data_IF_558903112830
#
_entry.id   IF_558903112830
#
_cell.length_a   1.000
_cell.length_b   1.000
_cell.length_c   1.000
_cell.angle_alpha   90.00
_cell.angle_beta   90.00
_cell.angle_gamma   90.00
#
_symmetry.space_group_name_H-M   'P 1'
#
loop_
_entity.id
_entity.type
_entity.pdbx_description
1 polymer ?
#
# COMPACT_ATOMS: atom_id res chain seq x y z
N UNK A 1 -5.31 -9.40 -21.17
CA UNK A 1 -4.06 -8.80 -21.11
C UNK A 1 -4.12 -7.64 -19.96
N UNK A 2 -3.68 -8.16 -18.49
CA UNK A 2 -4.34 -6.85 -17.80
C UNK A 2 -3.11 -5.79 -17.22
N UNK A 3 -3.08 -4.78 -16.99
CA UNK A 3 -2.22 -3.55 -17.07
C UNK A 3 -1.98 -3.06 -15.47
N UNK A 4 -1.31 -3.18 -14.62
CA UNK A 4 -1.56 -2.83 -13.16
C UNK A 4 -0.35 -1.64 -13.07
N UNK A 5 -0.84 -0.87 -12.22
CA UNK A 5 0.09 0.48 -11.42
C UNK A 5 0.49 0.15 -10.71
N UNK A 6 1.75 0.42 -10.13
CA UNK A 6 2.21 -0.19 -8.61
C UNK A 6 3.07 1.41 -8.58
N UNK A 7 2.55 2.03 -7.33
CA UNK A 7 2.95 3.39 -6.31
C UNK A 7 3.81 2.35 -5.54
N UNK A 8 5.67 2.66 -5.30
CA UNK A 8 6.50 2.35 -4.61
C UNK A 8 7.13 1.38 -4.74
N UNK A 9 7.53 0.82 -5.80
CA UNK A 9 7.77 -0.24 -6.69
C UNK A 9 9.46 -0.87 -5.61
N UNK A 10 9.82 0.36 -4.65
CA UNK A 10 11.12 0.25 -4.16
C UNK A 10 10.87 -0.15 -2.77
N UNK A 11 9.94 -0.44 -2.27
CA UNK A 11 9.37 -0.60 -0.54
C UNK A 11 9.20 -2.51 -0.89
N UNK A 12 9.22 -2.71 -0.01
CA UNK A 12 8.98 -4.56 0.57
C UNK A 12 8.04 -5.19 -0.16
N UNK A 13 6.99 -4.56 -0.03
CA UNK A 13 5.42 -4.52 -0.60
C UNK A 13 5.64 -4.50 -2.06
N UNK A 14 5.52 -3.32 -2.71
CA UNK A 14 5.64 -3.27 -3.87
C UNK A 14 6.49 -3.95 -4.78
N UNK A 15 7.88 -4.38 -4.34
CA UNK A 15 8.99 -4.71 -5.24
C UNK A 15 8.38 -6.28 -4.77
N UNK A 16 7.82 -7.10 -3.96
CA UNK A 16 7.40 -8.09 -3.86
C UNK A 16 6.17 -8.32 -4.87
N UNK A 17 5.45 -7.19 -4.79
CA UNK A 17 3.69 -7.11 -5.80
C UNK A 17 4.40 -7.85 -7.25
N UNK A 18 5.46 -6.70 -7.64
CA UNK A 18 6.03 -6.60 -8.75
C UNK A 18 6.90 -8.28 -9.04
N UNK A 19 7.72 -8.59 -8.48
CA UNK A 19 7.58 -10.07 -8.86
C UNK A 19 6.75 -11.37 -9.02
N UNK A 20 6.11 -10.97 -7.91
CA UNK A 20 4.97 -12.04 -8.06
C UNK A 20 4.00 -11.59 -9.46
N UNK A 21 3.76 -10.68 -9.86
CA UNK A 21 2.97 -10.26 -11.51
C UNK A 21 3.62 -10.33 -12.17
N UNK A 22 5.20 -10.45 -12.41
CA UNK A 22 5.92 -10.99 -13.98
C UNK A 22 5.92 -12.17 -13.70
N UNK A 23 5.42 -13.15 -12.70
CA UNK A 23 5.45 -14.16 -13.06
C UNK A 23 4.35 -15.05 -14.39
N UNK A 24 3.36 -13.52 -14.67
CA UNK A 24 1.78 -14.17 -15.48
C UNK A 24 2.62 -13.52 -16.36
N UNK A 25 2.39 -14.16 -17.61
CA UNK A 25 3.18 -13.52 -18.82
C UNK A 25 1.96 -12.39 -19.39
N UNK A 26 0.98 -12.94 -18.89
CA UNK A 26 -0.39 -11.73 -19.70
C UNK A 26 -0.65 -10.30 -18.85
N UNK A 27 0.41 -10.43 -17.61
CA UNK A 27 0.10 -8.59 -17.40
C UNK A 27 1.06 -7.77 -17.44
N UNK A 28 0.90 -6.37 -17.82
CA UNK A 28 1.78 -5.57 -17.87
C UNK A 28 1.89 -4.93 -16.63
N UNK A 29 2.70 -4.14 -16.28
CA UNK A 29 3.12 -3.37 -15.48
C UNK A 29 3.62 -1.96 -15.60
N UNK A 30 3.14 -0.32 -14.98
CA UNK A 30 2.91 0.24 -14.78
C UNK A 30 4.09 0.85 -13.63
N UNK A 31 5.46 0.86 -13.14
CA UNK A 31 5.73 1.02 -12.06
C UNK A 31 6.61 2.60 -11.28
N UNK A 32 6.01 3.06 -10.69
CA UNK A 32 5.78 4.32 -10.31
C UNK A 32 7.24 4.48 -9.16
N UNK A 33 8.59 4.78 -9.00
CA UNK A 33 9.35 5.03 -8.11
C UNK A 33 10.40 6.36 -8.00
N UNK A 34 10.76 6.89 -6.89
CA UNK A 34 11.49 7.81 -7.02
C UNK A 34 13.17 7.83 -7.31
N UNK A 35 13.21 6.69 -7.38
CA UNK A 35 15.05 6.49 -8.07
C UNK A 35 14.78 4.76 -8.70
N UNK A 36 15.63 5.56 -10.18
CA UNK A 36 15.39 4.17 -11.50
C UNK A 36 16.80 3.18 -10.32
N UNK A 37 18.06 3.89 -9.54
CA UNK A 37 18.80 2.60 -9.19
C UNK A 37 18.23 2.11 -8.49
N UNK A 38 17.41 2.49 -7.23
CA UNK A 38 16.81 1.47 -5.86
C UNK A 38 15.49 0.27 -6.54
N UNK A 39 15.03 0.81 -7.17
CA UNK A 39 14.01 0.03 -8.52
C UNK A 39 14.89 -1.26 -8.76
N UNK A 40 15.98 -0.59 -9.85
CA UNK A 40 16.96 -1.84 -10.27
C UNK A 40 17.87 -2.62 -9.28
N UNK A 41 18.18 -2.43 -7.88
CA UNK A 41 18.25 -3.00 -7.06
C UNK A 41 17.34 -4.23 -6.44
N UNK A 42 16.07 -3.76 -6.59
CA UNK A 42 15.67 -4.24 -5.41
C UNK A 42 14.33 -5.26 -6.75
N UNK A 43 14.25 -5.23 -8.30
CA UNK A 43 13.84 -5.59 -9.00
C UNK A 43 14.91 -6.05 -10.42
N UNK A 44 16.14 -6.67 -10.19
CA UNK A 44 17.55 -6.25 -11.15
C UNK A 44 16.72 -6.38 -12.70
N UNK A 45 15.85 -7.26 -13.36
CA UNK A 45 15.54 -8.03 -14.73
C UNK A 45 14.59 -6.92 -14.69
N UNK A 46 13.80 -5.73 -14.36
CA UNK A 46 12.83 -5.12 -14.38
C UNK A 46 13.33 -4.50 -15.97
N UNK A 47 14.36 -3.99 -16.23
CA UNK A 47 15.10 -2.88 -16.91
C UNK A 47 14.25 -3.38 -18.73
N UNK A 48 14.77 -4.88 -18.52
CA UNK A 48 14.79 -5.73 -19.88
C UNK A 48 13.33 -6.40 -20.22
N UNK A 49 12.55 -6.39 -19.32
CA UNK A 49 11.12 -7.17 -19.31
C UNK A 49 10.08 -5.58 -19.85
N UNK A 50 9.89 -6.04 -21.10
CA UNK A 50 8.97 -5.67 -22.47
C UNK A 50 7.74 -5.21 -21.97
N UNK A 51 7.52 -5.73 -20.73
CA UNK A 51 5.72 -5.88 -19.86
C UNK A 51 6.03 -4.72 -18.95
N UNK A 52 6.98 -4.20 -18.32
CA UNK A 52 7.15 -3.24 -17.65
C UNK A 52 7.65 -1.90 -17.73
N UNK A 53 7.25 -0.87 -17.61
CA UNK A 53 7.73 0.29 -17.91
C UNK A 53 7.39 1.04 -16.55
N UNK A 54 8.89 1.70 -16.65
CA UNK A 54 9.31 2.39 -14.77
C UNK A 54 8.71 4.00 -15.52
N UNK A 55 8.42 4.79 -14.30
CA UNK A 55 8.25 6.00 -14.32
C UNK A 55 8.95 6.33 -12.86
N UNK A 56 9.95 7.47 -13.23
CA UNK A 56 10.68 8.09 -12.03
C UNK A 56 10.57 9.23 -11.62
N UNK A 57 10.20 8.93 -10.65
CA UNK A 57 9.77 10.93 -10.16
C UNK A 57 9.10 10.74 -8.64
N UNK A 58 9.07 12.23 -8.49
CA UNK A 58 8.55 12.80 -7.35
C UNK A 58 7.45 12.41 -7.14
N UNK A 59 6.34 12.67 -6.35
CA UNK A 59 4.64 12.50 -6.01
C UNK A 59 4.59 13.78 -6.49
N UNK A 60 5.38 14.46 -6.13
CA UNK A 60 4.82 15.88 -6.81
C UNK A 60 4.69 16.06 -8.22
N UNK A 61 5.17 15.07 -9.27
CA UNK A 61 4.49 15.19 -10.38
C UNK A 61 3.77 15.04 -10.80
N UNK A 62 2.67 14.90 -10.92
CA UNK A 62 1.27 14.66 -10.95
C UNK A 62 1.10 14.28 -12.28
N UNK A 63 1.44 14.61 -13.06
CA UNK A 63 1.50 14.42 -15.00
C UNK A 63 2.26 12.89 -14.99
N UNK A 64 3.65 12.86 -14.51
CA UNK A 64 3.55 11.37 -14.79
C UNK A 64 2.89 10.57 -14.33
N UNK A 65 2.83 10.87 -12.86
CA UNK A 65 2.28 9.92 -12.12
C UNK A 65 0.36 9.47 -12.95
N UNK A 66 -0.13 10.91 -13.40
CA UNK A 66 -1.28 10.36 -14.36
C UNK A 66 -0.56 9.64 -15.46
N UNK A 67 0.09 9.66 -16.55
CA UNK A 67 0.89 8.52 -17.14
C UNK A 67 1.45 7.31 -16.38
N UNK A 68 1.08 7.01 -15.54
CA UNK A 68 1.28 5.75 -15.25
C UNK A 68 0.39 4.83 -14.75
N UNK A 69 -0.73 5.71 -14.11
CA UNK A 69 -2.51 5.39 -13.87
C UNK A 69 -2.98 5.36 -15.26
N UNK A 70 -2.91 5.61 -16.10
CA UNK A 70 -3.62 5.58 -17.55
C UNK A 70 -3.85 4.19 -18.06
N UNK A 71 -4.87 4.12 -17.85
CA UNK A 71 -5.47 2.63 -18.88
C UNK A 71 -5.10 1.72 -18.08
N UNK A 72 -4.73 1.26 -16.96
CA UNK A 72 -4.72 0.59 -15.62
C UNK A 72 -5.86 -0.09 -15.44
N UNK A 73 -5.71 -1.59 -15.31
CA UNK A 73 -7.04 -1.99 -14.50
C UNK A 73 -7.25 -1.67 -13.03
N UNK A 74 -6.12 -2.12 -12.47
CA UNK A 74 -5.55 -1.60 -11.08
C UNK A 74 -4.48 -0.76 -10.36
N UNK A 75 -4.68 -0.43 -9.60
CA UNK A 75 -3.90 -0.11 -9.10
C UNK A 75 -3.18 0.25 -7.54
N UNK A 76 -2.17 -0.64 -7.36
CA UNK A 76 -0.91 -0.66 -5.80
C UNK A 76 -0.94 0.39 -5.37
N UNK A 77 -1.37 1.07 -3.96
CA UNK A 77 -0.30 2.32 -3.14
C UNK A 77 0.46 1.38 -2.17
N UNK A 78 1.63 1.10 -2.34
CA UNK A 78 2.65 0.22 -1.59
C UNK A 78 3.62 1.51 -0.82
N UNK A 79 3.42 2.85 -1.21
CA UNK A 79 4.20 3.96 -0.31
C UNK A 79 4.01 4.24 1.07
N UNK A 80 4.81 3.56 2.29
CA UNK A 80 4.60 3.74 3.41
C UNK A 80 6.28 3.54 3.97
N UNK A 81 6.13 4.45 5.14
CA UNK A 81 7.27 4.45 5.72
C UNK A 81 7.39 3.79 6.91
N UNK A 82 8.53 3.00 7.74
CA UNK A 82 8.40 2.48 8.85
C UNK A 82 8.95 3.00 9.85
N UNK A 83 9.30 4.41 9.93
CA UNK A 83 10.09 5.58 10.30
C UNK A 83 8.89 6.46 10.74
N UNK A 84 8.39 6.32 12.15
CA UNK A 84 7.33 7.14 12.59
C UNK A 84 7.61 8.40 13.44
N UNK A 85 8.53 9.22 12.10
CA UNK A 85 8.81 10.60 12.34
C UNK A 85 7.22 11.48 12.48
N UNK A 86 7.81 12.17 13.63
CA UNK A 86 6.53 13.90 14.12
C UNK A 86 6.13 14.36 13.07
N UNK A 87 4.90 14.38 12.83
CA UNK A 87 4.46 15.14 11.31
C UNK A 87 4.42 14.54 9.89
N UNK A 88 4.64 13.07 9.90
CA UNK A 88 4.61 12.69 8.88
C UNK A 88 3.24 12.55 8.16
N UNK A 89 3.19 12.76 6.61
CA UNK A 89 2.89 13.09 6.06
C UNK A 89 2.77 12.21 4.49
N UNK A 90 3.31 11.17 4.55
CA UNK A 90 3.73 10.45 3.34
C UNK A 90 2.38 9.73 2.81
N UNK A 91 1.82 9.34 3.63
CA UNK A 91 0.48 8.86 2.86
C UNK A 91 -0.84 9.38 2.67
N UNK A 92 -0.74 10.43 3.24
CA UNK A 92 -1.53 11.82 2.95
C UNK A 92 -1.46 12.77 1.50
N UNK A 93 0.17 12.40 1.40
CA UNK A 93 0.57 13.15 0.14
C UNK A 93 0.85 11.98 -0.88
N UNK A 94 0.71 11.20 -0.53
CA UNK A 94 0.25 9.94 -1.54
C UNK A 94 -1.24 10.20 -2.59
N UNK A 95 -2.07 10.31 -1.02
CA UNK A 95 -3.04 9.79 -1.48
C UNK A 95 -3.49 11.45 -2.09
N UNK A 96 -3.10 12.55 -1.70
CA UNK A 96 -3.61 13.75 -3.10
C UNK A 96 -3.20 13.92 -3.69
N UNK A 97 -1.93 13.36 -3.92
CA UNK A 97 -1.28 13.10 -5.25
C UNK A 97 -2.01 12.17 -6.64
N UNK A 98 -2.16 11.17 -6.03
CA UNK A 98 -2.70 10.14 -6.66
C UNK A 98 -4.55 10.61 -7.18
N UNK A 99 -5.15 11.71 -6.51
CA UNK A 99 -6.31 12.21 -6.87
C UNK A 99 -6.57 13.32 -7.71
N UNK A 100 -5.30 13.97 -7.62
CA UNK A 100 -5.12 15.38 -8.76
C UNK A 100 -4.49 14.59 -9.93
N UNK A 101 -3.88 13.22 -9.74
CA UNK A 101 -3.22 12.69 -10.97
C UNK A 101 -4.79 11.65 -11.42
N UNK A 102 -5.09 11.37 -10.80
CA UNK A 102 -6.58 10.20 -11.41
C UNK A 102 -8.05 11.73 -12.16
N UNK A 103 -7.65 12.85 -11.52
CA UNK A 103 -8.58 13.81 -12.17
C UNK A 103 -7.77 14.25 -13.44
N UNK A 104 -6.45 14.16 -13.66
CA UNK A 104 -6.39 14.27 -15.05
C UNK A 104 -6.31 13.60 -16.04
N UNK A 105 -6.21 11.84 -15.36
CA UNK A 105 -6.41 10.74 -16.30
C UNK A 105 -8.30 10.72 -16.87
N UNK A 106 -9.45 11.11 -15.92
CA UNK A 106 -10.56 11.61 -16.39
C UNK A 106 -11.01 11.90 -17.16
N UNK A 107 -10.00 13.19 -16.79
CA UNK A 107 -10.39 14.78 -17.98
C UNK A 107 -9.76 14.05 -19.42
N UNK A 108 -8.72 13.64 -19.43
CA UNK A 108 -8.06 13.27 -20.71
C UNK A 108 -8.94 11.98 -21.16
N UNK A 109 -9.22 11.18 -20.59
CA UNK A 109 -10.54 10.11 -21.32
C UNK A 109 -12.00 10.60 -21.37
N UNK A 110 -12.14 12.02 -20.65
CA UNK A 110 -13.77 12.58 -21.18
C UNK A 110 -13.42 13.17 -22.31
N UNK A 111 -12.51 13.90 -22.50
CA UNK A 111 -11.81 14.74 -23.65
C UNK A 111 -11.71 14.03 -25.18
N UNK A 112 -11.27 12.69 -25.07
CA UNK A 112 -11.20 11.66 -26.33
C UNK A 112 -12.26 11.36 -26.07
N UNK A 113 -13.28 10.92 -25.36
CA UNK A 113 -14.36 9.86 -25.56
C UNK A 113 -15.72 10.73 -25.86
N UNK A 114 -15.57 12.28 -26.80
CA UNK A 114 -16.27 13.24 -26.15
C UNK A 114 -17.21 12.86 -27.38
N UNK A 115 -17.81 12.00 -28.27
CA UNK A 115 -19.08 11.49 -28.65
C UNK A 115 -19.78 10.29 -27.88
N UNK A 116 -18.65 9.30 -27.21
CA UNK A 116 -18.65 7.87 -27.16
C UNK A 116 -19.47 8.09 -25.62
N UNK A 117 -21.03 7.79 -25.28
CA UNK A 117 -21.67 7.73 -23.48
C UNK A 117 -20.89 7.05 -22.71
N UNK A 118 -19.54 6.83 -22.95
CA UNK A 118 -18.83 6.01 -21.78
C UNK A 118 -18.00 6.69 -20.98
N UNK A 119 -19.19 6.86 -19.72
CA UNK A 119 -18.06 7.24 -18.97
C UNK A 119 -17.01 6.70 -18.12
N UNK A 120 -15.84 7.59 -17.87
CA UNK A 120 -14.94 6.84 -17.74
C UNK A 120 -14.87 5.97 -15.95
N UNK A 121 -14.54 4.87 -15.75
CA UNK A 121 -15.04 4.40 -14.27
C UNK A 121 -13.55 4.15 -13.43
N UNK A 122 -13.51 4.60 -12.26
CA UNK A 122 -12.08 4.81 -11.69
C UNK A 122 -11.96 3.65 -11.62
N UNK A 123 -10.39 2.60 -11.86
CA UNK A 123 -9.97 0.98 -11.31
C UNK A 123 -10.33 1.02 -9.79
N UNK A 124 -10.14 0.11 -9.69
CA UNK A 124 -9.67 -0.68 -8.06
C UNK A 124 -8.50 0.02 -7.82
N UNK A 125 -8.14 1.13 -6.71
CA UNK A 125 -6.83 1.52 -5.59
C UNK A 125 -6.97 0.52 -4.51
N UNK A 126 -5.87 -0.34 -4.84
CA UNK A 126 -5.88 -0.89 -3.59
C UNK A 126 -4.69 -0.21 -2.62
N UNK A 127 -5.22 0.14 -1.57
CA UNK A 127 -4.35 1.43 -0.38
C UNK A 127 -3.61 0.34 0.25
N UNK A 128 -2.39 0.61 0.64
CA UNK A 128 -1.66 -0.44 2.13
C UNK A 128 -2.11 0.80 3.25
N UNK A 129 -2.89 0.23 4.11
CA UNK A 129 -3.43 0.66 5.23
C UNK A 129 -2.75 0.01 6.48
N UNK A 130 -3.07 0.13 7.66
CA UNK A 130 -2.89 -0.77 8.78
C UNK A 130 -4.10 -1.06 9.65
N UNK A 131 -4.27 -2.39 9.84
CA UNK A 131 -4.97 -2.49 10.96
C UNK A 131 -5.22 -2.34 12.33
N UNK A 132 -3.31 -1.40 12.58
CA UNK A 132 -3.52 -0.21 13.96
C UNK A 132 -4.43 0.83 13.98
N UNK A 133 -4.83 1.28 12.97
CA UNK A 133 -6.14 2.13 12.85
C UNK A 133 -7.57 1.70 12.62
N UNK A 134 -7.55 0.12 12.69
CA UNK A 134 -9.13 -0.40 12.49
C UNK A 134 -9.09 -0.73 14.34
N UNK A 135 -9.83 -0.42 14.72
CA UNK A 135 -10.61 -0.59 16.14
C UNK A 135 -10.40 -1.86 16.27
N UNK A 136 -11.60 -2.81 15.27
CA UNK A 136 -11.78 -4.63 15.02
C UNK A 136 -10.64 -5.21 15.34
N UNK A 137 -9.63 -4.86 14.23
CA UNK A 137 -8.78 -5.32 14.29
C UNK A 137 -7.46 -5.54 15.48
N UNK A 138 -7.29 -3.96 15.78
CA UNK A 138 -6.63 -3.71 17.02
C UNK A 138 -7.13 -4.55 18.64
N UNK A 139 -8.47 -4.33 18.67
CA UNK A 139 -9.00 -5.05 19.75
C UNK A 139 -8.70 -6.86 19.91
N UNK A 140 -8.45 -6.83 18.95
CA UNK A 140 -8.01 -8.63 19.02
C UNK A 140 -6.54 -8.92 19.60
N UNK A 141 -5.85 -7.83 19.45
CA UNK A 141 -4.54 -7.98 19.88
C UNK A 141 -4.09 -7.90 21.51
N UNK A 142 -3.44 -8.41 22.65
CA UNK A 142 -3.47 -8.17 23.75
C UNK A 142 -3.35 -6.43 23.74
N UNK A 143 -3.83 -5.81 25.18
CA UNK A 143 -3.72 -4.90 25.63
C UNK A 143 -2.27 -3.87 25.72
N UNK A 144 -1.66 -4.63 26.28
CA UNK A 144 -0.40 -4.40 26.26
C UNK A 144 0.71 -3.55 24.84
N UNK A 145 0.37 -4.89 23.96
CA UNK A 145 0.84 -5.00 22.21
C UNK A 145 0.12 -3.82 21.41
N UNK A 146 -1.17 -3.71 21.83
CA UNK A 146 -2.17 -2.61 21.27
C UNK A 146 -1.87 -1.36 21.76
N UNK A 147 -1.44 -1.15 22.89
CA UNK A 147 -0.67 0.02 23.81
C UNK A 147 0.40 0.93 23.27
N UNK A 148 1.47 -0.17 23.21
CA UNK A 148 3.01 0.15 22.76
C UNK A 148 3.17 0.01 21.10
N UNK A 149 1.72 -0.23 20.25
CA UNK A 149 2.20 -0.36 18.79
C UNK A 149 1.04 1.08 18.34
N UNK A 150 0.39 1.09 18.99
CA UNK A 150 -0.81 2.86 18.77
C UNK A 150 0.04 4.34 19.57
N UNK A 151 1.17 3.74 20.41
CA UNK A 151 2.05 4.91 20.70
C UNK A 151 3.15 5.02 19.93
N UNK A 152 3.74 3.84 19.51
CA UNK A 152 5.14 3.84 18.57
C UNK A 152 4.70 4.16 17.67
N UNK A 153 3.52 3.85 16.76
CA UNK A 153 3.24 3.90 15.40
C UNK A 153 2.15 5.24 15.33
N UNK A 154 1.75 5.94 16.51
CA UNK A 154 1.26 7.10 16.49
C UNK A 154 1.22 7.89 15.10
N UNK A 155 2.16 8.92 14.48
CA UNK A 155 2.06 9.78 13.45
C UNK A 155 1.87 8.67 12.46
N UNK A 156 2.56 7.72 12.08
CA UNK A 156 2.29 6.28 10.79
C UNK A 156 0.64 6.00 10.93
N UNK A 157 0.03 6.14 11.95
CA UNK A 157 -1.22 5.64 12.08
C UNK A 157 -2.39 7.26 11.92
N UNK A 158 -1.91 8.17 12.32
CA UNK A 158 -2.29 9.42 12.12
C UNK A 158 -2.59 9.72 10.72
N UNK A 159 -1.35 9.54 9.94
CA UNK A 159 -1.39 9.96 8.24
C UNK A 159 -2.04 8.80 7.90
N UNK A 160 -2.21 7.59 8.04
CA UNK A 160 -2.71 6.30 7.25
C UNK A 160 -4.38 7.13 7.14
N UNK A 161 -4.87 7.26 8.86
CA UNK A 161 -6.28 7.96 8.91
C UNK A 161 -6.58 9.05 8.75
N UNK A 162 -5.89 10.02 7.95
CA UNK A 162 -6.22 11.11 7.59
C UNK A 162 -6.47 10.90 5.78
N UNK A 163 -5.41 10.45 5.48
CA UNK A 163 -4.71 8.99 4.02
C UNK A 163 -6.50 8.83 3.51
N UNK A 164 -7.01 8.17 4.64
CA UNK A 164 -7.73 6.79 4.14
C UNK A 164 -9.18 8.46 4.24
N UNK A 165 -9.02 8.66 5.22
CA UNK A 165 -10.36 10.39 5.03
C UNK A 165 -10.63 11.01 4.08
N UNK A 166 -9.54 11.29 3.49
CA UNK A 166 -9.28 12.05 2.00
C UNK A 166 -9.91 11.19 0.86
N UNK A 167 -9.45 10.40 0.64
CA UNK A 167 -10.17 9.23 -0.04
C UNK A 167 -11.36 8.91 -0.14
N UNK A 168 -11.81 8.53 1.31
CA UNK A 168 -12.88 8.57 1.33
C UNK A 168 -13.99 9.92 0.89
N UNK A 169 -13.35 10.90 0.71
CA UNK A 169 -14.03 11.87 0.56
C UNK A 169 -14.60 12.25 -0.70
N UNK A 170 -14.34 11.43 -1.99
CA UNK A 170 -14.19 11.27 -3.27
C UNK A 170 -15.11 9.84 -3.61
N UNK A 171 -16.09 10.30 -3.50
CA UNK A 171 -16.92 9.02 -4.23
C UNK A 171 -16.97 8.41 -5.81
N UNK A 172 -16.26 9.03 -6.61
CA UNK A 172 -15.98 8.43 -7.95
C UNK A 172 -14.54 7.74 -7.53
N UNK A 173 -14.33 7.27 -6.60
CA UNK A 173 -12.89 6.92 -6.34
C UNK A 173 -13.34 5.26 -5.59
N UNK A 174 -12.74 4.14 -6.70
CA UNK A 174 -13.17 2.80 -6.07
C UNK A 174 -12.22 2.24 -5.11
N UNK A 175 -12.07 2.33 -3.93
CA UNK A 175 -10.50 2.33 -2.79
C UNK A 175 -10.98 0.92 -2.18
N UNK A 176 -9.70 0.37 -1.77
CA UNK A 176 -9.81 -1.05 -0.98
C UNK A 176 -8.94 -0.27 -0.32
N UNK A 177 -9.15 -1.01 0.97
CA UNK A 177 -7.96 -0.79 2.60
C UNK A 177 -7.43 -2.24 2.51
N UNK A 178 -6.00 -2.24 2.54
CA UNK A 178 -5.72 -3.42 2.81
C UNK A 178 -4.98 -3.22 3.98
N UNK A 179 -5.73 -4.14 5.50
CA UNK A 179 -4.91 -3.50 6.41
C UNK A 179 -4.17 -5.04 7.18
N UNK A 180 -3.16 -5.08 7.03
CA UNK A 180 -1.89 -5.75 7.73
C UNK A 180 -1.92 -5.68 9.23
N UNK A 181 -1.65 -6.51 10.19
CA UNK A 181 -0.69 -5.71 11.26
C UNK A 181 0.38 -6.11 11.18
N UNK A 182 1.31 -6.54 11.84
CA UNK A 182 3.18 -6.77 12.06
C UNK A 182 3.24 -7.41 10.83
N UNK A 183 4.43 -6.40 10.27
CA UNK A 183 4.90 -6.79 8.81
C UNK A 183 6.60 -7.57 9.25
N UNK A 184 6.94 -8.42 8.44
CA UNK A 184 8.33 -9.29 8.63
C UNK A 184 8.69 -9.37 7.28
N UNK A 185 9.89 -9.52 7.37
CA UNK A 185 10.40 -10.28 6.54
C UNK A 185 10.74 -12.02 6.22
N UNK A 186 9.86 -12.67 5.98
CA UNK A 186 9.52 -14.24 5.76
C UNK A 186 9.12 -14.57 4.78
N UNK A 187 8.79 -15.89 4.67
CA UNK A 187 8.52 -16.46 3.26
C UNK A 187 7.05 -16.49 3.17
N UNK A 188 6.74 -16.59 1.96
CA UNK A 188 4.73 -16.53 1.95
C UNK A 188 4.41 -17.97 2.26
N UNK A 189 3.30 -18.18 3.55
CA UNK A 189 2.63 -18.70 3.95
C UNK A 189 1.05 -19.08 3.25
N UNK A 190 0.93 -18.03 2.38
CA UNK A 190 -0.84 -17.99 2.10
C UNK A 190 -1.47 -17.12 2.57
N UNK A 191 -2.49 -16.97 1.86
CA UNK A 191 -2.90 -15.56 2.71
C UNK A 191 -4.49 -15.41 2.33
N UNK A 192 -5.87 -15.16 3.46
CA UNK A 192 -7.17 -14.89 3.57
C UNK A 192 -7.25 -13.31 3.77
N UNK A 193 -8.25 -12.86 2.66
CA UNK A 193 -8.98 -11.54 2.91
C UNK A 193 -10.22 -11.37 4.33
N UNK A 194 -10.27 -10.79 5.09
CA UNK A 194 -11.45 -10.55 5.97
C UNK A 194 -11.91 -9.26 6.36
N UNK A 195 -12.86 -8.59 6.57
CA UNK A 195 -13.35 -7.80 6.97
C UNK A 195 -13.36 -7.38 8.83
N UNK A 196 -13.08 -8.60 9.03
CA UNK A 196 -13.60 -8.59 10.68
C UNK A 196 -12.10 -9.47 11.27
N UNK A 197 -11.30 -9.81 10.63
CA UNK A 197 -9.82 -10.89 10.89
C UNK A 197 -8.44 -10.15 10.14
N UNK A 198 -7.89 -10.18 11.16
CA UNK A 198 -6.15 -9.97 10.69
C UNK A 198 -5.08 -11.01 11.48
N UNK A 199 -4.35 -11.56 11.06
CA UNK A 199 -3.52 -12.63 11.99
C UNK A 199 -2.44 -11.26 12.47
N UNK A 200 -1.77 -11.60 13.74
CA UNK A 200 -0.96 -10.45 14.28
C UNK A 200 0.72 -9.95 13.20
N UNK A 201 1.12 -11.22 12.60
CA UNK A 201 2.13 -11.33 11.20
C UNK A 201 1.79 -11.11 10.51
N UNK A 202 2.53 -10.69 9.22
CA UNK A 202 2.56 -11.02 7.91
C UNK A 202 3.55 -10.77 7.40
N UNK A 203 3.34 -11.64 6.47
CA UNK A 203 5.12 -11.46 5.54
C UNK A 203 4.64 -10.28 4.61
N UNK A 204 5.96 -9.69 3.93
CA UNK A 204 5.64 -8.71 2.76
C UNK A 204 5.17 -9.43 1.60
N UNK A 205 5.44 -10.59 1.23
CA UNK A 205 5.14 -11.85 0.53
C UNK A 205 3.73 -11.87 0.73
N UNK A 206 2.99 -12.33 1.73
CA UNK A 206 1.38 -12.72 1.86
C UNK A 206 0.68 -11.51 2.02
N UNK A 207 1.64 -10.41 2.24
CA UNK A 207 1.17 -8.60 2.11
C UNK A 207 0.45 -8.40 0.27
N UNK A 208 1.99 -8.98 -0.02
CA UNK A 208 1.78 -8.67 -1.69
C UNK A 208 0.67 -9.39 -2.40
N UNK A 209 0.34 -10.79 -2.21
CA UNK A 209 -0.44 -11.60 -2.53
C UNK A 209 -2.18 -10.89 -2.07
N UNK A 210 -2.00 -10.78 -0.72
CA UNK A 210 -3.44 -10.20 -0.35
C UNK A 210 -3.72 -8.96 -1.02
N UNK A 211 -3.05 -8.24 -1.53
CA UNK A 211 -3.18 -6.74 -2.10
C UNK A 211 -3.66 -7.46 -3.23
N UNK A 212 -3.11 -8.08 -4.22
CA UNK A 212 -3.34 -8.62 -5.39
C UNK A 212 -4.97 -9.39 -5.11
N UNK A 213 -5.15 -10.13 -4.99
CA UNK A 213 -6.52 -10.63 -4.21
C UNK A 213 -7.57 -9.51 -3.77
N UNK A 214 -7.34 -8.46 -3.78
CA UNK A 214 -7.64 -7.70 -3.53
C UNK A 214 -8.33 -6.78 -4.34
N UNK A 215 -7.58 -6.42 -5.30
CA UNK A 215 -7.66 -6.12 -6.62
C UNK A 215 -8.67 -6.85 -7.70
N UNK A 216 -8.49 -8.27 -7.33
CA UNK A 216 -9.08 -8.98 -8.32
C UNK A 216 -10.49 -9.58 -7.01
N UNK A 217 -10.83 -9.28 -6.43
CA UNK A 217 -11.80 -9.73 -5.69
C UNK A 217 -12.19 -10.73 -5.16
N UNK A 218 -11.19 -10.87 -4.83
CA UNK A 218 -10.96 -12.78 -3.61
C UNK A 218 -10.82 -12.37 -2.65
N UNK A 219 -11.13 -13.74 -1.79
CA UNK A 219 -10.79 -13.88 -0.71
C UNK A 219 -9.35 -14.50 -0.51
N UNK A 220 -9.97 -15.84 -0.84
CA UNK A 220 -7.91 -16.30 -1.37
C UNK A 220 -7.46 -16.88 -2.27
N UNK A 221 -6.74 -17.27 -2.59
CA UNK A 221 -5.75 -17.74 -3.45
C UNK A 221 -6.20 -19.36 -4.44
N UNK A 222 -7.40 -19.38 -3.98
CA UNK A 222 -8.29 -20.65 -4.05
C UNK A 222 -9.36 -20.48 -5.14
N UNK A 223 -9.79 -18.99 -4.62
CA UNK A 223 -11.22 -18.62 -5.48
C UNK A 223 -11.11 -18.48 -6.48
N UNK A 224 -11.65 -19.25 -7.51
CA UNK A 224 -11.82 -19.81 -9.14
C UNK A 224 -12.43 -18.42 -9.56
N UNK A 225 -13.24 -17.34 -9.25
CA UNK A 225 -13.82 -16.16 -9.28
C UNK A 225 -13.57 -14.92 -8.37
N UNK A 226 -13.04 -13.88 -8.91
CA UNK A 226 -13.25 -12.93 -7.95
C UNK A 226 -14.67 -11.85 -8.29
N UNK A 227 -15.32 -11.21 -7.41
CA UNK A 227 -15.96 -10.34 -7.91
C UNK A 227 -15.22 -8.20 -7.34
N UNK A 228 -14.54 -8.01 -8.48
CA UNK A 228 -13.77 -6.49 -8.16
C UNK A 228 -14.24 -6.09 -7.54
N UNK A 229 -15.89 -5.85 -7.24
CA UNK A 229 -16.69 -4.98 -6.24
C UNK A 229 -16.66 -5.55 -5.24
N UNK A 230 -16.22 -6.39 -4.66
CA UNK A 230 -16.35 -6.93 -3.01
C UNK A 230 -16.03 -6.29 -2.29
N UNK A 231 -14.66 -5.89 -2.00
CA UNK A 231 -13.71 -5.15 -1.54
C UNK A 231 -13.61 -3.70 -1.64
N UNK A 232 -14.04 -2.97 -2.41
CA UNK A 232 -14.67 -1.37 -2.45
C UNK A 232 -15.08 -0.48 -1.78
N UNK A 233 -14.67 0.29 -1.29
CA UNK A 233 -14.94 0.69 0.15
C UNK A 233 -14.52 0.38 1.33
N UNK A 234 -14.14 -0.66 1.32
CA UNK A 234 -14.47 -1.41 2.81
C UNK A 234 -12.61 -1.49 2.88
N UNK A 235 -12.65 -2.00 4.76
CA UNK A 235 -11.25 -2.32 4.93
C UNK A 235 -11.18 -3.50 5.29
N UNK A 236 -10.09 -3.91 5.12
CA UNK A 236 -9.69 -5.30 4.44
C UNK A 236 -8.58 -6.07 5.64
N UNK A 237 -8.34 -6.62 6.43
CA UNK A 237 -7.50 -7.30 7.17
C UNK A 237 -7.00 -8.21 6.21
N UNK A 238 -5.93 -9.03 6.98
CA UNK A 238 -5.13 -9.94 6.23
C UNK A 238 -4.78 -10.73 7.10
N UNK A 239 -4.96 -12.23 6.61
CA UNK A 239 -4.37 -12.97 7.74
C UNK A 239 -3.54 -13.88 6.85
N UNK A 240 -1.92 -14.26 6.91
CA UNK A 240 -1.17 -15.28 6.88
C UNK A 240 -1.49 -16.57 7.43
N UNK A 241 -1.45 -17.12 6.54
CA UNK A 241 -2.35 -19.06 7.15
C UNK A 241 -1.44 -19.50 7.65
N UNK A 242 0.01 -19.13 7.90
CA UNK A 242 1.31 -19.42 8.66
C UNK A 242 1.23 -19.65 10.05
N UNK A 243 0.33 -18.43 10.70
CA UNK A 243 -0.09 -18.41 11.97
C UNK A 243 1.68 -17.95 13.03
N UNK A 244 1.27 -18.80 13.63
CA UNK A 244 2.83 -18.76 14.88
C UNK A 244 3.48 -19.14 13.82
N UNK A 245 3.83 -19.62 13.04
CA UNK A 245 5.20 -20.28 12.21
C UNK A 245 5.80 -19.06 11.39
N UNK A 246 5.03 -18.01 10.83
CA UNK A 246 5.31 -16.21 10.64
C UNK A 246 6.63 -16.05 11.86
N UNK A 247 7.63 -15.55 11.60
CA UNK A 247 8.43 -14.40 12.47
C UNK A 247 8.08 -13.80 13.25
N UNK A 248 8.57 -13.86 14.09
CA UNK A 248 8.57 -12.64 15.27
C UNK A 248 8.48 -11.37 14.79
N UNK A 249 7.95 -10.24 15.02
CA UNK A 249 8.01 -8.93 14.61
C UNK A 249 9.44 -8.15 15.37
N UNK A 250 10.58 -8.78 15.90
CA UNK A 250 11.43 -8.44 16.97
C UNK A 250 12.30 -7.54 16.35
N UNK A 251 12.13 -7.44 15.15
CA UNK A 251 13.08 -6.39 14.31
C UNK A 251 12.31 -4.76 14.44
N UNK A 252 10.84 -4.96 14.56
CA UNK A 252 10.27 -3.83 14.07
C UNK A 252 10.52 -3.16 15.43
N UNK A 253 11.14 -3.24 16.87
CA UNK A 253 11.30 -2.68 17.86
C UNK A 253 12.10 -1.29 17.47
N UNK A 254 13.13 -1.71 16.72
CA UNK A 254 14.03 -0.63 16.36
C UNK A 254 13.12 1.29 15.83
N UNK A 255 11.58 0.10 15.57
CA UNK A 255 10.83 1.68 14.85
C UNK A 255 10.01 2.15 15.70
N UNK A 256 9.79 1.44 17.04
CA UNK A 256 8.56 1.37 18.01
C UNK A 256 9.71 2.46 18.75
N UNK A 257 10.64 2.56 19.78
CA UNK A 257 11.16 3.22 20.69
C UNK A 257 11.21 4.50 20.10
N UNK A 258 11.68 4.46 19.11
CA UNK A 258 11.83 6.35 18.31
C UNK A 258 10.80 6.97 18.20
N UNK A 259 9.64 6.00 18.07
CA UNK A 259 8.24 6.35 17.53
C UNK A 259 7.59 6.87 19.34
N UNK A 260 8.15 6.19 20.13
CA UNK A 260 7.34 6.71 21.78
C UNK A 260 8.05 7.73 21.90
N UNK A 261 9.39 8.11 21.88
CA UNK A 261 10.09 9.34 21.90
C UNK A 261 9.21 10.16 21.45
N UNK A 262 8.67 10.61 19.62
CA UNK A 262 8.52 11.13 19.23
C UNK A 262 6.59 11.50 19.14
N UNK A 263 6.55 10.52 20.17
CA UNK A 263 4.58 10.76 20.61
C UNK A 263 4.71 11.28 21.90
N UNK A 264 5.49 11.44 22.57
CA UNK A 264 5.48 11.90 23.97
C UNK A 264 6.32 13.14 24.11
N UNK A 265 7.66 13.72 23.22
CA UNK A 265 8.03 14.58 22.78
C UNK A 265 8.89 14.65 21.61
N UNK A 266 8.43 15.39 20.26
CA UNK A 266 8.24 16.00 18.97
C UNK A 266 9.72 16.92 18.95
N UNK A 267 9.95 17.24 19.59
CA UNK A 267 11.39 18.20 20.25
C UNK A 267 12.33 17.32 20.58
N UNK A 268 12.09 16.33 21.30
CA UNK A 268 13.39 15.80 21.85
C UNK A 268 13.88 14.47 20.44
N UNK A 269 12.44 14.15 19.97
CA UNK A 269 12.99 13.54 18.51
C UNK A 269 13.43 14.01 17.82
N UNK A 270 13.42 15.19 16.94
CA UNK A 270 13.94 16.11 16.15
C UNK A 270 15.43 16.24 17.12
N UNK A 271 15.47 16.55 18.12
CA UNK A 271 16.99 16.87 18.86
C UNK A 271 17.93 15.29 18.48
N UNK A 272 17.35 14.10 18.57
CA UNK A 272 18.13 12.58 18.59
C UNK A 272 18.14 12.38 17.18
N UNK A 273 17.42 13.04 16.30
CA UNK A 273 17.35 12.78 14.95
C UNK A 273 18.77 13.59 14.21
N UNK A 274 18.83 14.61 14.72
CA UNK A 274 19.73 15.74 14.40
C UNK A 274 21.36 15.75 14.70
N UNK A 275 21.37 14.51 15.92
CA UNK A 275 22.42 13.78 16.21
C UNK A 275 22.69 12.28 15.76
N UNK A 276 21.88 11.98 15.01
CA UNK A 276 22.36 10.99 14.20
C UNK A 276 21.97 9.73 15.14
N UNK A 277 21.09 9.62 15.86
CA UNK A 277 21.04 8.86 17.07
C UNK A 277 20.20 7.50 16.24
N UNK A 278 19.56 8.16 15.44
CA UNK A 278 18.12 7.49 14.31
C UNK A 278 18.01 7.70 13.27
#
# INVERSE_FOLDING_TARGET
MKTYAILGGTGSTGSSIICQLLEDEEIHLNIYARSAQRLAEKVPHLSSNPRAKSYIGTLDNVELLANCLEGVDAAFFTVATNFNEPHCSIAQQTAHSAVSALEIVRSRVTKRNGKTKRSWVCPPLVFLSSAGINLKLIEQQSWLFGFAVSRGCYWIYRDLALAEKYLRSHEWLSVVFVQPNALVHDRPFGVRLDEGEASSRCSYADLATAMVLAAEGQTASEDLKGDNNKWIGKRVGVTSLGGEEVKAATENLQYIIPGFVGYWSPTLWDMCKSIGLW
#
